data_IF_240512092785
#
_entry.id   IF_240512092785
#
_cell.length_a   1.000
_cell.length_b   1.000
_cell.length_c   1.000
_cell.angle_alpha   90.00
_cell.angle_beta   90.00
_cell.angle_gamma   90.00
#
_symmetry.space_group_name_H-M   'P 1'
#
loop_
_entity.id
_entity.type
_entity.pdbx_description
1 polymer ?
#
# COMPACT_ATOMS: atom_id res chain seq x y z
N UNK A 1 26.09 -19.40 14.85
CA UNK A 1 24.76 -18.92 15.23
C UNK A 1 24.04 -19.85 15.93
N UNK A 2 24.05 -19.20 17.23
CA UNK A 2 23.05 -20.25 18.36
C UNK A 2 22.06 -20.71 18.24
N UNK A 3 21.77 -21.98 17.84
CA UNK A 3 20.35 -22.81 17.22
C UNK A 3 19.45 -21.98 18.98
N UNK A 4 18.17 -21.40 18.11
CA UNK A 4 17.06 -21.15 18.98
C UNK A 4 16.78 -22.88 19.93
N UNK A 5 16.52 -22.27 21.26
CA UNK A 5 16.23 -23.74 22.40
C UNK A 5 14.95 -23.46 22.42
N UNK A 6 14.13 -24.73 21.68
CA UNK A 6 12.77 -25.04 21.35
C UNK A 6 12.12 -25.26 22.57
N UNK A 7 13.26 -25.21 23.68
CA UNK A 7 12.16 -25.80 25.07
C UNK A 7 11.74 -24.66 25.82
N UNK A 8 12.62 -23.04 25.69
CA UNK A 8 12.21 -21.96 26.18
C UNK A 8 10.88 -21.57 25.60
N UNK A 9 10.12 -22.33 25.00
CA UNK A 9 8.95 -21.77 24.14
C UNK A 9 8.16 -22.88 24.25
N UNK A 10 6.82 -21.95 25.19
CA UNK A 10 5.80 -22.73 25.87
C UNK A 10 4.52 -22.71 24.77
N UNK A 11 3.99 -23.56 24.13
CA UNK A 11 2.84 -23.83 23.62
C UNK A 11 1.44 -24.87 23.76
N UNK A 12 0.53 -24.34 24.43
CA UNK A 12 -0.62 -24.52 25.44
C UNK A 12 -0.25 -25.26 26.45
N UNK A 13 1.01 -24.73 27.24
CA UNK A 13 1.43 -25.04 28.47
C UNK A 13 2.24 -26.02 28.61
N UNK A 14 2.71 -26.70 27.53
CA UNK A 14 3.84 -27.18 27.05
C UNK A 14 5.22 -26.89 26.38
N UNK A 15 6.08 -27.10 27.05
CA UNK A 15 7.69 -27.16 26.26
C UNK A 15 7.74 -27.56 24.79
N UNK A 16 7.82 -26.37 23.73
CA UNK A 16 8.33 -27.35 22.35
C UNK A 16 9.25 -28.36 22.19
N UNK A 17 8.82 -29.63 21.99
CA UNK A 17 10.03 -30.70 21.38
C UNK A 17 10.20 -30.49 20.47
N UNK A 18 9.42 -30.03 18.97
CA UNK A 18 10.09 -30.53 17.86
C UNK A 18 8.94 -29.25 16.88
N UNK A 19 9.64 -29.03 15.96
CA UNK A 19 8.71 -28.34 15.25
C UNK A 19 8.15 -29.19 13.83
N UNK A 20 7.49 -28.71 13.03
CA UNK A 20 7.14 -29.44 11.49
C UNK A 20 8.66 -29.95 10.85
N UNK A 21 8.34 -31.18 10.35
CA UNK A 21 9.52 -31.99 9.81
C UNK A 21 9.96 -30.39 8.48
N UNK A 22 11.32 -30.42 8.23
CA UNK A 22 11.41 -29.49 7.48
C UNK A 22 11.85 -28.27 7.75
N UNK A 23 11.60 -27.64 8.77
CA UNK A 23 11.30 -25.80 9.34
C UNK A 23 12.57 -26.17 10.37
N UNK A 24 13.22 -25.41 10.61
CA UNK A 24 14.33 -24.78 11.27
C UNK A 24 13.81 -23.67 12.05
N UNK A 25 14.24 -23.64 13.44
CA UNK A 25 14.35 -22.11 14.32
C UNK A 25 15.64 -21.63 14.26
N UNK A 26 16.11 -20.37 13.38
CA UNK A 26 16.99 -19.77 13.01
C UNK A 26 17.24 -18.72 14.05
N UNK A 27 16.46 -17.92 14.93
CA UNK A 27 16.69 -16.79 15.35
C UNK A 27 15.56 -16.59 15.82
N UNK A 28 15.84 -16.36 17.22
CA UNK A 28 14.89 -15.09 18.43
C UNK A 28 15.39 -14.01 17.94
N UNK A 29 14.41 -12.88 18.50
CA UNK A 29 14.56 -11.62 18.36
C UNK A 29 13.40 -10.97 19.49
N UNK A 30 14.22 -10.24 20.16
CA UNK A 30 13.36 -9.38 20.90
C UNK A 30 12.72 -7.87 20.26
N UNK A 31 11.93 -8.02 20.11
CA UNK A 31 11.10 -7.17 19.44
C UNK A 31 10.70 -5.98 20.09
N UNK A 32 10.37 -5.92 21.16
CA UNK A 32 9.81 -5.10 22.42
C UNK A 32 10.39 -5.56 23.72
N UNK A 33 10.08 -4.55 25.17
CA UNK A 33 9.91 -5.47 26.08
C UNK A 33 8.98 -6.67 26.55
N UNK A 34 8.01 -6.56 25.38
CA UNK A 34 7.06 -7.30 26.14
C UNK A 34 6.27 -8.56 24.54
N UNK A 35 7.21 -8.10 23.62
CA UNK A 35 7.16 -9.20 22.56
C UNK A 35 8.56 -9.88 22.06
N UNK A 36 8.54 -10.93 22.03
CA UNK A 36 9.93 -11.71 21.39
C UNK A 36 9.02 -12.27 19.68
N UNK A 37 9.72 -12.85 18.95
CA UNK A 37 9.99 -13.24 17.45
C UNK A 37 10.17 -14.16 17.58
N UNK A 38 10.37 -15.44 16.93
CA UNK A 38 10.72 -16.68 16.66
C UNK A 38 11.03 -16.76 15.13
N UNK A 39 11.88 -16.23 14.29
CA UNK A 39 12.21 -16.72 12.94
C UNK A 39 12.73 -18.43 12.64
N UNK A 40 11.54 -18.45 11.63
CA UNK A 40 11.94 -19.98 10.76
C UNK A 40 12.32 -19.93 9.95
N UNK A 41 12.77 -20.76 8.99
CA UNK A 41 13.03 -20.90 7.52
C UNK A 41 12.83 -22.41 7.27
N UNK A 42 12.64 -22.64 6.19
CA UNK A 42 11.78 -24.11 5.56
C UNK A 42 13.66 -24.76 4.99
N UNK A 43 13.78 -26.02 5.14
CA UNK A 43 14.84 -25.94 4.33
C UNK A 43 15.16 -26.52 3.22
N UNK A 44 14.02 -26.52 2.42
CA UNK A 44 13.75 -27.19 1.07
C UNK A 44 13.53 -26.10 0.26
N UNK A 45 12.63 -25.05 0.52
CA UNK A 45 11.73 -23.66 -0.28
C UNK A 45 12.91 -22.38 0.22
N UNK A 46 13.64 -22.41 0.92
CA UNK A 46 13.86 -21.13 1.97
C UNK A 46 12.73 -20.39 2.08
N UNK A 47 11.29 -20.75 2.32
CA UNK A 47 10.24 -20.55 2.93
C UNK A 47 10.09 -19.93 4.31
N UNK A 48 9.81 -18.52 4.98
CA UNK A 48 9.73 -18.07 5.90
C UNK A 48 9.02 -17.90 6.84
N UNK A 49 8.57 -18.18 8.22
CA UNK A 49 7.65 -17.81 8.98
C UNK A 49 8.26 -17.50 10.39
N UNK A 50 6.83 -16.71 11.10
CA UNK A 50 7.35 -16.75 12.80
C UNK A 50 6.46 -16.82 13.29
N UNK A 51 7.01 -17.01 14.99
CA UNK A 51 5.89 -16.68 15.93
C UNK A 51 6.09 -15.66 16.72
N UNK A 52 4.95 -15.38 17.05
CA UNK A 52 5.03 -13.97 18.33
C UNK A 52 4.77 -14.62 19.37
N UNK A 53 5.76 -14.16 20.66
CA UNK A 53 5.77 -14.69 22.01
C UNK A 53 5.61 -13.58 22.37
N UNK A 54 5.08 -13.66 24.19
CA UNK A 54 5.35 -12.77 25.10
C UNK A 54 6.85 -12.66 25.39
N UNK A 55 7.04 -11.75 26.31
CA UNK A 55 8.47 -12.00 27.20
C UNK A 55 8.70 -13.00 28.14
N UNK A 56 8.03 -14.02 28.14
CA UNK A 56 8.03 -14.87 28.94
C UNK A 56 8.04 -16.56 28.27
N UNK A 57 8.36 -16.30 26.96
CA UNK A 57 8.03 -17.40 25.66
C UNK A 57 7.08 -18.34 25.21
N UNK A 58 6.23 -17.37 25.98
CA UNK A 58 4.47 -18.08 25.57
C UNK A 58 4.50 -17.81 24.11
N UNK A 59 4.02 -18.52 23.40
CA UNK A 59 3.36 -18.46 21.88
C UNK A 59 1.96 -18.07 21.89
N UNK A 60 2.13 -16.92 21.78
CA UNK A 60 1.11 -15.62 21.13
C UNK A 60 0.08 -16.27 19.83
N UNK A 61 0.82 -16.23 18.68
CA UNK A 61 0.39 -16.53 17.25
C UNK A 61 1.35 -16.47 16.12
N UNK A 62 1.34 -17.23 14.96
CA UNK A 62 1.91 -16.64 14.15
C UNK A 62 1.57 -16.05 13.13
N UNK A 63 0.59 -15.44 13.28
CA UNK A 63 1.19 -13.70 12.39
C UNK A 63 0.33 -12.74 13.37
N UNK A 64 0.77 -11.25 13.49
CA UNK A 64 0.41 -10.19 14.08
C UNK A 64 -1.24 -10.15 14.14
N UNK A 65 -1.67 -10.25 13.18
CA UNK A 65 -3.31 -10.48 12.48
C UNK A 65 -3.68 -11.38 14.00
N UNK A 66 -3.32 -12.47 13.91
CA UNK A 66 -4.20 -12.99 15.45
C UNK A 66 -3.68 -12.86 16.58
N UNK A 67 -2.74 -12.37 16.63
CA UNK A 67 -2.78 -11.67 18.12
C UNK A 67 -4.20 -11.08 18.56
N UNK A 68 -4.23 -11.23 19.89
CA UNK A 68 -5.62 -10.15 20.79
C UNK A 68 -5.24 -8.93 20.46
N UNK A 69 -6.35 -8.10 20.31
CA UNK A 69 -6.39 -6.28 19.66
C UNK A 69 -5.19 -5.87 21.04
N UNK A 70 -5.25 -5.94 22.22
CA UNK A 70 -4.73 -5.38 23.68
C UNK A 70 -2.96 -5.46 22.98
N UNK A 71 -2.88 -6.89 22.26
CA UNK A 71 -1.06 -7.09 22.23
C UNK A 71 -1.15 -6.24 20.88
N UNK A 72 -1.81 -6.19 19.86
CA UNK A 72 -2.21 -5.76 18.90
C UNK A 72 -1.83 -3.76 19.05
N UNK A 73 -2.53 -3.35 19.47
CA UNK A 73 -2.23 -2.12 20.52
C UNK A 73 -1.02 -1.70 20.81
N UNK A 74 -0.39 -2.50 21.68
CA UNK A 74 1.26 -2.63 22.28
C UNK A 74 1.55 -2.68 21.39
N UNK A 75 1.91 -3.31 20.35
CA UNK A 75 2.99 -3.73 19.46
C UNK A 75 2.62 -2.43 18.32
N UNK A 76 1.86 -1.94 17.82
CA UNK A 76 1.93 -0.46 16.78
C UNK A 76 2.10 0.82 17.94
N UNK A 77 1.90 0.57 18.87
CA UNK A 77 2.01 1.89 20.03
C UNK A 77 3.62 1.99 20.18
N UNK A 78 4.17 0.99 20.54
CA UNK A 78 5.78 0.72 20.32
C UNK A 78 6.60 1.27 18.53
N UNK A 79 5.76 1.21 17.67
CA UNK A 79 6.52 1.19 16.69
C UNK A 79 5.52 2.82 15.78
N UNK A 80 4.46 4.10 16.67
CA UNK A 80 4.24 4.54 15.85
C UNK A 80 5.17 6.08 15.55
N UNK A 81 5.81 6.22 16.93
CA UNK A 81 7.01 6.98 16.17
C UNK A 81 7.96 6.81 15.34
N UNK A 82 7.76 5.93 14.70
CA UNK A 82 8.35 5.72 13.29
C UNK A 82 7.73 5.54 12.14
N UNK A 83 6.45 4.35 12.11
CA UNK A 83 5.30 4.61 11.31
C UNK A 83 4.59 5.52 11.00
N UNK A 84 4.47 6.47 11.86
CA UNK A 84 3.33 7.94 11.36
C UNK A 84 4.38 8.41 10.71
N UNK A 85 5.23 8.95 10.93
CA UNK A 85 6.12 9.72 9.59
C UNK A 85 6.51 9.35 8.57
N UNK A 86 6.44 7.96 8.53
CA UNK A 86 6.56 7.62 7.51
C UNK A 86 5.29 7.11 6.19
N UNK A 87 4.55 6.87 7.16
CA UNK A 87 2.73 6.61 6.49
C UNK A 87 2.36 8.41 5.81
N UNK A 88 2.80 9.75 6.47
CA UNK A 88 2.62 11.03 6.20
C UNK A 88 3.56 11.28 4.95
N UNK A 89 4.62 11.02 4.78
CA UNK A 89 5.57 11.07 3.68
C UNK A 89 4.96 10.60 2.42
N UNK A 90 4.01 9.21 2.81
CA UNK A 90 3.33 8.66 1.77
C UNK A 90 2.85 10.12 0.65
N UNK A 91 1.64 10.26 1.45
CA UNK A 91 1.01 11.09 0.35
C UNK A 91 1.20 12.98 0.38
N UNK A 92 2.02 13.02 1.41
CA UNK A 92 2.91 14.40 1.46
C UNK A 92 4.29 14.71 0.46
N UNK A 93 4.08 15.90 -0.28
CA UNK A 93 5.04 16.22 -0.76
C UNK A 93 6.39 16.45 -0.71
N UNK A 94 6.62 16.56 0.91
CA UNK A 94 7.92 16.72 1.06
C UNK A 94 7.72 15.22 2.15
N UNK A 95 9.25 14.58 2.09
CA UNK A 95 9.02 13.71 3.19
C UNK A 95 10.11 14.03 4.58
N UNK A 96 8.84 13.53 5.35
CA UNK A 96 9.53 13.82 7.01
C UNK A 96 10.94 13.58 7.79
N UNK A 97 11.52 14.39 8.10
CA UNK A 97 12.45 13.52 9.25
C UNK A 97 12.29 13.19 10.08
N UNK A 98 12.97 11.87 10.45
CA UNK A 98 12.54 10.92 11.60
C UNK A 98 13.41 11.51 12.85
N UNK A 99 13.09 11.67 13.95
CA UNK A 99 13.52 11.83 15.27
C UNK A 99 14.87 10.94 16.03
N UNK A 100 15.75 10.92 16.50
CA UNK A 100 16.25 10.23 16.49
C UNK A 100 16.32 8.47 17.36
N UNK A 101 14.97 8.97 17.91
CA UNK A 101 14.53 8.12 18.34
C UNK A 101 13.66 7.04 17.84
N UNK A 102 13.43 7.49 16.41
CA UNK A 102 12.63 6.59 15.35
C UNK A 102 13.88 6.27 14.30
N UNK A 103 14.92 6.82 14.46
CA UNK A 103 16.20 6.77 13.55
C UNK A 103 16.61 4.87 14.15
N UNK A 104 17.14 5.63 15.90
CA UNK A 104 17.27 4.32 16.07
C UNK A 104 16.41 2.61 16.27
N UNK A 105 15.25 3.15 16.35
CA UNK A 105 13.51 1.69 16.15
C UNK A 105 13.90 1.15 14.59
N UNK A 106 13.92 2.28 13.50
CA UNK A 106 14.05 2.26 11.87
C UNK A 106 15.10 1.37 12.42
N UNK A 107 17.21 1.66 12.69
CA UNK A 107 17.92 0.64 12.39
C UNK A 107 17.84 -0.70 13.07
N UNK A 108 17.25 -0.94 14.13
CA UNK A 108 16.54 -1.98 14.92
C UNK A 108 15.77 -2.76 14.19
N UNK A 109 14.51 -2.49 13.50
CA UNK A 109 13.85 -2.97 12.29
C UNK A 109 14.84 -3.20 11.04
N UNK A 110 15.58 -2.76 10.95
CA UNK A 110 15.93 -3.31 9.83
C UNK A 110 17.08 -4.25 9.76
N UNK A 111 17.29 -4.94 11.18
CA UNK A 111 18.05 -6.18 11.00
C UNK A 111 17.65 -7.35 11.31
N UNK A 112 15.81 -7.07 11.68
CA UNK A 112 15.02 -8.64 11.46
C UNK A 112 14.90 -9.23 10.29
N UNK A 113 14.62 -10.33 10.16
CA UNK A 113 14.33 -10.74 8.73
C UNK A 113 13.37 -10.18 8.13
N UNK A 114 13.14 -10.37 6.97
CA UNK A 114 12.13 -9.93 5.74
C UNK A 114 10.50 -9.55 6.14
N UNK A 115 10.41 -11.09 6.92
CA UNK A 115 9.29 -11.44 6.96
C UNK A 115 8.51 -10.94 8.45
N UNK A 116 9.22 -10.71 9.08
CA UNK A 116 9.06 -9.99 10.60
C UNK A 116 9.08 -8.85 10.34
N UNK A 117 9.52 -7.48 9.47
CA UNK A 117 9.66 -6.69 9.14
C UNK A 117 8.01 -6.78 8.35
N UNK A 118 7.55 -7.32 7.54
CA UNK A 118 6.64 -7.03 6.92
C UNK A 118 5.27 -7.84 7.43
N UNK A 119 5.08 -8.42 8.58
CA UNK A 119 4.18 -8.70 9.76
C UNK A 119 3.75 -7.22 10.73
N UNK A 120 5.30 -6.84 11.03
CA UNK A 120 4.88 -5.28 11.80
C UNK A 120 4.00 -4.05 10.98
N UNK A 121 4.50 -4.00 9.68
CA UNK A 121 3.73 -3.12 8.75
C UNK A 121 2.47 -3.55 8.23
N UNK A 122 2.31 -5.12 8.11
CA UNK A 122 0.81 -5.64 7.78
C UNK A 122 -0.03 -5.06 8.86
N UNK A 123 0.07 -5.15 10.28
CA UNK A 123 -0.47 -5.11 11.38
C UNK A 123 -0.68 -3.62 11.06
N UNK A 124 -0.03 -2.57 10.99
CA UNK A 124 0.11 -1.53 10.76
C UNK A 124 -0.94 -0.61 9.83
N UNK A 125 -0.62 -0.96 8.51
CA UNK A 125 -1.53 -1.15 7.75
C UNK A 125 -2.94 -1.24 7.74
N UNK A 126 -3.38 -2.05 8.71
CA UNK A 126 -5.00 -2.36 8.61
C UNK A 126 -5.50 -1.66 9.73
N UNK A 127 -4.04 -1.30 10.88
CA UNK A 127 -4.97 -0.43 11.66
C UNK A 127 -5.04 0.99 11.03
N UNK A 128 -4.44 1.72 10.22
CA UNK A 128 -4.21 3.08 10.16
C UNK A 128 -4.32 3.37 8.33
N UNK A 129 -4.91 2.44 7.76
CA UNK A 129 -5.37 2.54 6.23
C UNK A 129 -6.51 1.98 6.43
N UNK A 130 -7.91 2.70 6.77
CA UNK A 130 -9.19 2.32 7.62
C UNK A 130 -10.07 2.15 6.50
N UNK A 131 -9.49 2.76 5.14
CA UNK A 131 -10.50 2.39 3.84
C UNK A 131 -9.48 2.32 2.98
N UNK A 132 -9.21 1.35 2.38
CA UNK A 132 -8.47 1.29 1.14
C UNK A 132 -10.10 0.74 0.05
N UNK A 133 -9.71 1.96 -0.48
CA UNK A 133 -10.86 1.66 -2.10
C UNK A 133 -10.06 0.70 -3.33
N UNK A 134 -10.47 0.28 -3.16
CA UNK A 134 -9.73 -0.55 -4.40
C UNK A 134 -11.16 -0.93 -5.90
N UNK A 135 -10.61 -0.45 -7.03
CA UNK A 135 -11.39 -0.30 -8.14
C UNK A 135 -10.31 -1.17 -9.26
N UNK A 136 -10.98 -2.14 -9.80
CA UNK A 136 -10.63 -2.13 -11.06
C UNK A 136 -10.99 -0.81 -12.27
N UNK A 137 -10.02 -0.47 -13.22
CA UNK A 137 -10.38 0.78 -14.38
C UNK A 137 -11.59 0.73 -14.56
N UNK A 138 -12.39 -0.58 -14.91
CA UNK A 138 -13.84 -0.34 -15.68
C UNK A 138 -14.63 -0.38 -14.66
N UNK A 139 -14.50 -0.42 -13.35
CA UNK A 139 -15.54 -0.14 -12.09
C UNK A 139 -15.45 1.46 -11.90
N UNK A 140 -14.43 1.94 -12.24
CA UNK A 140 -13.43 3.21 -11.40
C UNK A 140 -14.46 4.19 -12.05
N UNK A 141 -14.47 3.49 -13.76
CA UNK A 141 -15.29 4.41 -14.49
C UNK A 141 -16.54 4.61 -14.56
N UNK A 142 -17.32 3.22 -14.19
CA UNK A 142 -18.71 3.27 -14.06
C UNK A 142 -19.24 3.93 -13.00
N UNK A 143 -18.39 4.04 -11.82
CA UNK A 143 -18.62 4.51 -10.16
C UNK A 143 -18.93 6.06 -10.38
N UNK A 144 -19.17 6.70 -11.38
CA UNK A 144 -19.51 7.93 -11.80
C UNK A 144 -19.22 8.41 -10.34
N UNK A 145 -18.17 9.32 -10.09
CA UNK A 145 -18.13 10.58 -8.86
C UNK A 145 -18.61 9.51 -7.33
N UNK A 146 -17.34 8.48 -7.26
CA UNK A 146 -17.25 7.77 -5.53
C UNK A 146 -16.56 8.73 -5.27
N UNK A 147 -16.39 10.28 -5.10
CA UNK A 147 -15.71 11.29 -4.33
C UNK A 147 -16.39 12.49 -3.81
N UNK A 148 -16.77 12.21 -2.55
CA UNK A 148 -17.67 12.98 -1.95
C UNK A 148 -17.87 14.38 -2.05
N UNK A 149 -18.63 14.31 -2.18
CA UNK A 149 -19.34 16.15 -2.48
C UNK A 149 -19.35 16.98 -1.44
N UNK A 150 -18.10 16.49 -0.50
CA UNK A 150 -17.66 17.80 0.40
C UNK A 150 -16.44 17.82 0.81
N UNK A 151 -15.26 17.41 -0.67
CA UNK A 151 -14.29 17.26 -0.61
C UNK A 151 -13.34 17.54 -2.03
N UNK A 152 -12.68 18.67 -2.59
CA UNK A 152 -12.27 19.24 -3.84
C UNK A 152 -11.21 18.67 -4.85
N UNK A 153 -11.27 17.20 -4.24
CA UNK A 153 -10.54 16.28 -5.69
C UNK A 153 -11.04 15.48 -6.27
N UNK A 154 -11.15 16.15 -7.49
CA UNK A 154 -12.00 15.31 -7.87
C UNK A 154 -10.68 14.18 -9.46
N UNK A 155 -10.75 13.28 -9.81
CA UNK A 155 -10.12 12.20 -9.89
C UNK A 155 -10.54 12.12 -11.62
N UNK A 156 -10.11 12.40 -12.61
CA UNK A 156 -10.74 12.18 -14.19
C UNK A 156 -10.49 11.06 -14.43
N UNK A 157 -11.68 10.18 -14.75
CA UNK A 157 -11.72 8.55 -15.20
C UNK A 157 -11.00 8.48 -16.40
N UNK A 158 -11.00 9.32 -17.57
CA UNK A 158 -10.04 9.94 -18.93
C UNK A 158 -8.84 9.87 -18.39
N UNK A 159 -7.98 10.71 -17.42
CA UNK A 159 -7.02 10.79 -17.02
C UNK A 159 -6.40 9.62 -16.00
N UNK A 160 -7.42 9.02 -15.84
CA UNK A 160 -6.23 7.71 -14.75
C UNK A 160 -6.06 6.64 -16.13
N UNK A 161 -7.05 6.70 -17.12
CA UNK A 161 -7.06 5.95 -18.35
C UNK A 161 -5.44 5.95 -19.15
N UNK A 162 -5.34 7.07 -19.09
CA UNK A 162 -4.01 7.94 -19.38
C UNK A 162 -2.93 7.56 -18.69
N UNK A 163 -2.87 7.57 -17.45
CA UNK A 163 -1.93 7.24 -16.31
C UNK A 163 -1.94 5.85 -16.71
N UNK A 164 -2.99 4.58 -16.39
CA UNK A 164 -2.90 3.25 -16.76
C UNK A 164 -1.97 2.89 -18.28
N UNK A 165 -2.61 3.57 -19.21
CA UNK A 165 -1.74 3.46 -20.53
C UNK A 165 0.32 4.01 -20.74
N UNK A 166 0.02 4.77 -19.38
CA UNK A 166 1.80 5.26 -19.10
C UNK A 166 2.68 3.54 -19.21
N UNK A 167 3.53 3.85 -20.32
CA UNK A 167 4.15 2.19 -20.04
C UNK A 167 5.24 2.80 -19.35
N UNK A 168 6.30 1.36 -18.46
CA UNK A 168 6.81 1.49 -17.73
C UNK A 168 8.57 2.05 -18.71
N UNK A 169 8.97 2.93 -18.28
CA UNK A 169 10.49 3.49 -18.41
C UNK A 169 11.37 3.15 -17.69
N UNK A 170 12.47 2.58 -17.80
CA UNK A 170 13.31 1.85 -17.75
C UNK A 170 14.69 3.39 -16.91
N UNK A 171 14.29 4.59 -18.07
CA UNK A 171 15.41 5.51 -17.70
C UNK A 171 15.30 6.45 -16.53
N UNK A 172 15.73 7.35 -16.07
CA UNK A 172 15.79 7.94 -14.88
C UNK A 172 14.23 8.78 -14.48
N UNK A 173 13.86 9.44 -15.37
CA UNK A 173 12.47 10.28 -15.31
C UNK A 173 11.87 9.16 -16.22
N UNK A 174 10.21 9.44 -15.33
CA UNK A 174 9.03 9.10 -15.95
C UNK A 174 7.92 9.44 -16.38
N UNK A 175 7.78 10.60 -17.66
CA UNK A 175 6.65 11.32 -17.92
C UNK A 175 5.32 10.81 -17.78
N UNK A 176 4.31 11.80 -17.16
CA UNK A 176 2.78 11.68 -17.90
C UNK A 176 2.53 12.66 -17.31
N UNK A 177 0.70 12.75 -17.58
CA UNK A 177 -0.35 13.73 -17.27
C UNK A 177 -0.87 13.49 -15.60
N UNK A 178 -1.08 14.76 -14.76
CA UNK A 178 -1.11 14.36 -13.56
C UNK A 178 -2.92 14.17 -13.66
N UNK A 179 -3.57 13.21 -12.84
CA UNK A 179 -5.17 13.05 -12.51
C UNK A 179 -6.06 13.87 -12.47
N UNK A 180 -5.48 14.92 -12.00
CA UNK A 180 -5.34 16.15 -10.98
C UNK A 180 -5.61 17.31 -11.86
N UNK A 181 -4.67 17.74 -12.24
CA UNK A 181 -4.17 19.17 -13.11
C UNK A 181 -4.48 18.77 -14.52
N UNK A 182 -4.60 17.19 -14.87
CA UNK A 182 -4.22 17.48 -16.39
C UNK A 182 -3.06 17.85 -17.09
N UNK A 183 -2.00 18.75 -16.44
CA UNK A 183 -0.19 18.94 -16.08
C UNK A 183 0.26 17.90 -16.47
N UNK A 184 1.31 17.91 -17.75
CA UNK A 184 2.35 17.12 -17.64
C UNK A 184 3.19 16.99 -16.02
N UNK A 185 4.19 16.17 -15.66
CA UNK A 185 4.45 15.41 -14.51
C UNK A 185 5.45 14.76 -14.43
N UNK A 186 6.75 14.66 -14.01
CA UNK A 186 7.72 13.73 -14.24
C UNK A 186 8.07 12.92 -12.53
N UNK A 187 7.75 11.84 -13.36
CA UNK A 187 7.81 11.05 -11.74
C UNK A 187 9.76 11.06 -11.48
N UNK A 188 10.80 11.24 -10.71
CA UNK A 188 11.87 11.13 -10.27
C UNK A 188 12.38 10.36 -9.68
N UNK A 189 11.52 10.13 -8.55
CA UNK A 189 11.79 9.26 -7.89
C UNK A 189 11.16 7.61 -7.93
N UNK A 190 11.75 6.61 -7.88
CA UNK A 190 12.10 5.66 -8.27
C UNK A 190 12.05 4.52 -6.97
N UNK A 191 11.53 3.84 -7.06
CA UNK A 191 11.27 2.68 -5.56
C UNK A 191 11.32 1.40 -6.23
N UNK A 192 12.28 0.16 -5.98
CA UNK A 192 12.19 -0.93 -7.01
C UNK A 192 12.00 -2.00 -5.72
N UNK A 193 10.85 -3.30 -5.53
CA UNK A 193 11.04 -3.91 -4.52
C UNK A 193 11.33 -5.46 -5.43
N UNK A 194 11.11 -6.98 -4.94
CA UNK A 194 11.21 -7.36 -5.32
C UNK A 194 9.82 -8.46 -6.40
N UNK A 195 9.09 -7.18 -5.80
CA UNK A 195 7.28 -7.42 -6.70
C UNK A 195 7.34 -6.42 -7.72
N UNK A 196 7.93 -5.24 -7.73
CA UNK A 196 8.01 -4.22 -9.04
C UNK A 196 8.82 -2.97 -8.94
N UNK A 197 8.34 -2.34 -9.36
CA UNK A 197 8.88 -0.63 -9.22
C UNK A 197 7.68 0.25 -9.29
N UNK A 198 7.81 1.37 -7.96
CA UNK A 198 7.03 2.47 -8.01
C UNK A 198 7.78 3.37 -8.66
N UNK A 199 7.06 4.08 -8.71
CA UNK A 199 7.40 5.84 -9.45
C UNK A 199 6.48 6.39 -8.59
N UNK A 200 6.94 7.36 -8.54
CA UNK A 200 6.12 8.61 -7.28
C UNK A 200 6.17 10.00 -7.73
N UNK A 201 5.08 10.64 -7.91
CA UNK A 201 4.31 11.61 -9.12
C UNK A 201 3.93 12.66 -8.15
N UNK A 202 4.46 13.98 -8.00
CA UNK A 202 4.36 15.35 -7.17
C UNK A 202 2.96 16.13 -8.09
N UNK A 203 1.72 16.12 -8.14
CA UNK A 203 1.06 17.54 -8.62
C UNK A 203 1.28 19.02 -7.07
N UNK A 204 1.56 19.78 -7.77
CA UNK A 204 2.37 21.08 -7.19
C UNK A 204 1.25 21.52 -6.82
N UNK A 205 -0.05 21.82 -8.16
CA UNK A 205 -1.23 22.47 -8.37
C UNK A 205 -2.27 21.90 -6.98
N UNK A 206 -2.30 20.83 -7.12
CA UNK A 206 -3.34 20.33 -6.07
C UNK A 206 -2.59 19.73 -4.47
N UNK A 207 -1.00 19.95 -4.82
CA UNK A 207 -0.15 19.61 -3.53
C UNK A 207 -0.53 17.86 -3.29
N UNK A 208 -0.85 16.98 -4.12
CA UNK A 208 -1.10 15.76 -4.53
C UNK A 208 0.23 14.71 -4.64
N UNK A 209 0.43 13.53 -4.21
CA UNK A 209 0.77 12.88 -4.26
C UNK A 209 0.30 11.29 -4.45
N UNK A 210 0.90 11.01 -5.44
CA UNK A 210 0.37 9.58 -6.27
C UNK A 210 1.63 8.71 -6.74
N UNK A 211 1.56 7.22 -6.94
CA UNK A 211 2.40 6.08 -7.47
C UNK A 211 1.75 5.44 -8.56
N UNK A 212 2.39 5.60 -9.82
CA UNK A 212 2.46 4.66 -10.36
C UNK A 212 3.37 2.83 -9.91
N UNK A 213 2.70 1.85 -9.95
CA UNK A 213 3.38 0.93 -9.84
C UNK A 213 3.28 -0.30 -10.91
N UNK A 214 4.50 -0.53 -11.50
CA UNK A 214 4.41 -1.48 -12.26
C UNK A 214 5.10 -2.59 -12.01
N UNK A 215 4.17 -3.80 -11.98
CA UNK A 215 4.36 -5.30 -10.79
C UNK A 215 5.67 -5.79 -12.09
N UNK A 216 6.13 -6.86 -11.13
CA UNK A 216 7.20 -7.60 -11.91
C UNK A 216 6.50 -9.16 -12.58
N UNK A 217 6.74 -9.84 -13.65
CA UNK A 217 5.97 -10.93 -13.96
C UNK A 217 6.68 -11.79 -12.98
N UNK A 218 5.58 -12.63 -12.47
CA UNK A 218 5.66 -13.90 -11.41
C UNK A 218 7.14 -15.03 -11.21
N UNK A 219 7.09 -15.46 -12.94
CA UNK A 219 8.42 -16.56 -13.24
C UNK A 219 9.15 -15.83 -14.35
N UNK A 220 9.10 -14.86 -14.25
CA UNK A 220 10.65 -14.26 -15.02
C UNK A 220 10.97 -12.77 -14.54
N UNK A 221 11.76 -13.01 -12.95
CA UNK A 221 12.18 -12.01 -12.46
C UNK A 221 13.15 -11.37 -12.79
N UNK A 222 14.37 -11.49 -14.08
CA UNK A 222 15.29 -11.37 -14.21
C UNK A 222 14.88 -10.43 -15.46
N UNK A 223 13.96 -10.35 -16.15
CA UNK A 223 13.17 -9.05 -17.01
C UNK A 223 12.72 -7.86 -16.32
N UNK A 224 12.49 -6.98 -16.94
CA UNK A 224 12.36 -5.78 -16.92
C UNK A 224 10.92 -5.34 -16.53
N UNK A 225 9.97 -5.10 -15.69
CA UNK A 225 8.39 -5.01 -15.31
C UNK A 225 7.86 -4.63 -16.96
N UNK A 226 6.76 -6.07 -16.84
CA UNK A 226 6.40 -6.61 -17.91
C UNK A 226 5.58 -5.05 -18.67
N UNK A 227 6.58 -4.93 -19.83
CA UNK A 227 5.49 -3.65 -21.00
C UNK A 227 3.82 -3.85 -20.80
N UNK A 228 3.78 -5.07 -21.21
CA UNK A 228 2.30 -5.84 -21.28
C UNK A 228 1.12 -5.45 -20.19
N UNK A 229 1.66 -5.77 -19.27
CA UNK A 229 0.62 -5.41 -17.71
C UNK A 229 0.66 -3.53 -17.15
N UNK A 230 -0.56 -3.86 -17.00
CA UNK A 230 -0.59 -1.87 -16.50
C UNK A 230 -0.56 -1.77 -15.15
N UNK A 231 0.25 -0.45 -15.03
CA UNK A 231 0.73 -0.23 -13.58
C UNK A 231 -0.73 -0.19 -12.41
N UNK A 232 -0.34 -0.43 -11.60
CA UNK A 232 -1.32 -0.07 -10.28
C UNK A 232 -1.13 1.60 -10.32
N UNK A 233 -2.61 1.99 -10.12
CA UNK A 233 -2.40 3.28 -9.69
C UNK A 233 -2.61 3.39 -8.13
N UNK A 234 -1.94 4.41 -7.21
CA UNK A 234 -2.35 4.39 -5.71
C UNK A 234 -2.12 5.58 -5.45
N UNK A 235 -3.06 6.26 -4.73
CA UNK A 235 -3.87 7.90 -4.26
C UNK A 235 -3.47 7.51 -3.08
N UNK A 236 -2.25 7.55 -1.84
CA UNK A 236 -2.40 7.49 -0.39
C UNK A 236 -3.20 8.52 0.14
N UNK A 237 -3.23 9.67 -0.22
CA UNK A 237 -4.04 10.91 0.65
C UNK A 237 -5.74 10.05 0.45
N UNK A 238 -6.00 9.32 0.10
CA UNK A 238 -7.88 9.15 0.05
C UNK A 238 -7.50 6.93 0.29
N UNK A 239 -6.52 6.50 0.59
CA UNK A 239 -6.60 5.17 0.87
C UNK A 239 -7.24 4.83 -0.66
N UNK A 240 -6.90 5.50 -2.04
CA UNK A 240 -7.38 5.15 -3.26
C UNK A 240 -6.67 4.38 -4.03
N UNK A 241 -6.88 3.39 -4.32
CA UNK A 241 -6.07 1.84 -5.30
C UNK A 241 -6.69 1.59 -6.52
N UNK A 242 -6.17 1.78 -7.57
CA UNK A 242 -6.60 1.62 -9.08
C UNK A 242 -5.88 0.42 -9.79
N UNK A 243 -6.31 -1.15 -10.14
CA UNK A 243 -5.21 -1.59 -10.79
C UNK A 243 -6.20 -3.15 -10.91
N UNK A 244 -6.08 -3.78 -12.03
CA UNK A 244 -6.87 -4.68 -11.99
C UNK A 244 -6.63 -6.74 -11.08
N UNK A 245 -5.04 -6.22 -10.61
CA UNK A 245 -4.28 -7.71 -9.98
C UNK A 245 -4.55 -7.46 -8.38
N UNK A 246 -4.78 -8.38 -8.07
CA UNK A 246 -4.98 -9.54 -6.69
C UNK A 246 -4.31 -8.91 -5.58
N UNK A 247 -2.89 -8.84 -6.03
CA UNK A 247 -1.53 -7.95 -5.49
C UNK A 247 -2.02 -6.46 -4.91
N UNK A 248 -2.96 -5.62 -5.49
CA UNK A 248 -3.02 -4.35 -5.38
C UNK A 248 -3.47 -4.01 -4.04
N UNK A 249 -4.23 -4.84 -3.06
CA UNK A 249 -4.02 -4.40 -1.88
C UNK A 249 -2.89 -4.49 -0.85
N UNK A 250 -1.77 -4.88 -1.66
CA UNK A 250 -0.28 -5.07 -0.39
C UNK A 250 0.23 -4.10 -1.22
N UNK A 251 0.11 -2.80 -1.80
CA UNK A 251 0.60 -1.62 -2.89
C UNK A 251 1.03 -0.67 -1.60
N UNK A 252 0.07 -0.78 -0.84
CA UNK A 252 0.61 0.77 0.48
C UNK A 252 1.76 0.03 1.44
N UNK A 253 1.53 -1.42 1.58
CA UNK A 253 2.08 -1.75 2.55
C UNK A 253 3.88 -1.94 2.09
N UNK A 254 3.87 -2.42 0.43
CA UNK A 254 5.23 -2.50 -0.03
C UNK A 254 5.57 -1.20 0.00
N UNK A 255 4.84 -0.16 -0.36
CA UNK A 255 5.45 1.25 -0.07
C UNK A 255 5.41 1.79 1.52
N UNK A 256 5.14 1.70 2.50
CA UNK A 256 5.79 1.90 3.73
C UNK A 256 6.71 1.17 3.90
N UNK A 257 7.44 0.10 3.77
CA UNK A 257 8.53 -0.78 3.46
C UNK A 257 9.29 -0.48 3.07
N UNK A 258 9.51 0.51 1.73
CA UNK A 258 10.45 0.56 0.85
C UNK A 258 10.80 2.50 1.40
N UNK A 259 9.66 2.80 2.06
CA UNK A 259 9.93 3.96 2.86
C UNK A 259 10.92 3.79 4.37
N UNK A 260 10.30 2.17 4.69
CA UNK A 260 10.88 2.34 5.65
C UNK A 260 12.50 2.38 5.68
N UNK A 261 12.98 1.23 4.41
CA UNK A 261 14.52 0.78 4.24
C UNK A 261 14.99 1.94 3.35
N UNK A 262 14.32 2.93 2.76
CA UNK A 262 15.23 3.55 2.08
C UNK A 262 15.14 5.33 2.09
N UNK A 263 14.60 5.25 3.45
CA UNK A 263 13.96 6.74 4.06
C UNK A 263 15.13 7.87 3.95
N UNK A 264 16.37 7.61 4.16
CA UNK A 264 17.19 8.50 3.85
C UNK A 264 17.56 8.86 2.08
N UNK A 265 17.57 7.30 1.80
CA UNK A 265 17.99 7.94 0.05
C UNK A 265 16.89 8.66 -0.34
N UNK A 266 15.90 8.31 -0.31
CA UNK A 266 14.41 9.15 -0.59
C UNK A 266 14.20 10.51 -0.23
N UNK A 267 14.89 10.53 0.73
CA UNK A 267 15.11 12.28 1.57
C UNK A 267 15.99 13.15 0.59
N UNK A 268 17.15 12.33 0.47
CA UNK A 268 18.39 13.07 0.00
C UNK A 268 17.70 13.45 -1.85
N UNK A 269 17.46 12.43 -2.08
CA UNK A 269 16.69 12.18 -3.74
C UNK A 269 15.45 14.10 -3.29
N UNK A 270 14.83 13.79 -2.77
CA UNK A 270 13.72 14.97 -2.99
C UNK A 270 14.09 16.26 -2.87
N UNK A 271 16.05 16.38 -1.78
CA UNK A 271 16.87 17.30 -1.76
C UNK A 271 17.41 17.50 -2.95
N UNK A 272 17.81 16.93 -3.42
CA UNK A 272 18.29 17.13 -5.08
C UNK A 272 17.55 17.55 -5.99
N UNK A 273 16.28 16.94 -5.81
CA UNK A 273 15.76 17.57 -6.89
C UNK A 273 14.82 18.68 -6.81
N UNK A 274 14.77 19.28 -5.54
CA UNK A 274 14.51 21.16 -5.59
C UNK A 274 15.47 21.29 -5.47
N UNK A 275 16.34 21.52 -5.28
CA UNK A 275 17.73 22.09 -5.73
C UNK A 275 18.59 21.98 -7.17
N UNK A 276 17.96 21.03 -7.93
CA UNK A 276 18.11 21.08 -9.47
C UNK A 276 16.72 22.04 -9.95
N UNK A 277 15.77 21.96 -8.88
CA UNK A 277 14.63 23.11 -9.69
C UNK A 277 14.83 24.16 -9.42
N UNK A 278 15.65 24.63 -8.35
CA UNK A 278 16.52 26.22 -8.17
C UNK A 278 16.94 26.50 -8.81
N UNK A 279 18.14 25.94 -9.47
CA UNK A 279 19.18 25.51 -9.99
C UNK A 279 18.78 25.87 -11.68
N UNK A 280 17.34 25.31 -12.01
CA UNK A 280 16.72 25.85 -13.61
C UNK A 280 15.91 27.49 -12.73
N UNK A 281 17.05 27.99 -12.89
CA UNK A 281 16.85 29.66 -13.08
C UNK A 281 16.15 29.57 -14.73
N UNK A 282 14.87 29.84 -14.57
CA UNK A 282 14.30 29.70 -16.16
C UNK A 282 15.28 30.31 -16.93
N UNK A 283 16.51 30.00 -17.68
CA UNK A 283 16.92 30.73 -18.58
C UNK A 283 16.98 29.70 -20.06
N UNK A 284 16.29 30.76 -20.86
CA UNK A 284 15.85 30.28 -22.38
C UNK A 284 14.52 29.44 -22.51
N UNK A 285 13.65 29.49 -21.78
CA UNK A 285 12.09 28.48 -21.71
C UNK A 285 11.41 29.64 -21.84
N UNK A 286 11.43 30.99 -21.95
CA UNK A 286 10.39 31.86 -21.66
C UNK A 286 10.04 32.01 -22.81
N UNK A 287 10.34 31.85 -24.00
CA UNK A 287 10.34 32.73 -25.17
C UNK A 287 8.95 31.59 -26.49
N UNK A 288 9.22 30.48 -25.72
CA UNK A 288 8.09 29.56 -26.24
C UNK A 288 6.40 28.96 -25.89
N UNK A 289 6.66 29.58 -24.20
CA UNK A 289 5.45 29.44 -23.89
C UNK A 289 3.92 30.71 -24.45
N UNK A 290 4.72 32.18 -24.39
CA UNK A 290 3.45 32.63 -25.12
C UNK A 290 2.66 32.32 -26.16
N UNK A 291 2.63 31.45 -26.63
CA UNK A 291 1.85 30.64 -27.59
C UNK A 291 0.33 30.29 -26.91
N UNK A 292 0.41 30.09 -25.61
CA UNK A 292 -0.88 29.39 -25.05
C UNK A 292 -1.46 30.45 -24.13
N UNK A 293 -0.53 31.51 -23.61
CA UNK A 293 -1.14 32.14 -23.00
C UNK A 293 -2.48 32.86 -23.54
N UNK A 294 -2.38 33.00 -24.94
CA UNK A 294 -3.17 33.81 -25.56
C UNK A 294 -4.70 33.28 -26.09
N UNK A 295 -5.00 31.75 -25.68
CA UNK A 295 -5.93 30.82 -25.90
C UNK A 295 -7.12 31.29 -25.16
N UNK A 296 -7.81 31.85 -26.21
CA UNK A 296 -9.13 33.10 -25.61
C UNK A 296 -10.27 31.92 -25.06
N UNK A 297 -10.73 31.62 -24.06
CA UNK A 297 -11.78 30.93 -24.11
C UNK A 297 -12.68 31.18 -24.46
N UNK A 298 -13.47 29.99 -25.53
CA UNK A 298 -14.60 30.09 -26.29
C UNK A 298 -16.04 30.58 -25.66
N UNK A 299 -16.64 31.61 -26.60
CA UNK A 299 -17.56 32.51 -25.94
C UNK A 299 -18.70 31.64 -25.16
N UNK A 300 -19.14 31.83 -23.92
CA UNK A 300 -20.35 31.12 -23.64
C UNK A 300 -21.31 31.34 -24.07
N UNK A 301 -22.03 30.92 -24.89
CA UNK A 301 -23.42 30.68 -25.33
C UNK A 301 -23.81 29.77 -26.63
N UNK A 302 -24.70 28.81 -26.25
CA UNK A 302 -26.22 28.55 -26.30
C UNK A 302 -26.75 27.90 -25.24
N UNK A 303 -28.49 27.83 -25.37
CA UNK A 303 -29.51 28.29 -24.40
C UNK A 303 -29.56 26.82 -24.30
N UNK A 304 -30.13 26.59 -23.06
CA UNK A 304 -31.15 25.82 -22.25
C UNK A 304 -32.24 25.15 -23.01
N UNK A 305 -32.69 24.31 -23.67
CA UNK A 305 -33.54 24.06 -24.24
C UNK A 305 -34.55 23.39 -22.68
N UNK A 306 -35.41 24.60 -22.47
CA UNK A 306 -36.91 23.90 -21.72
C UNK A 306 -37.65 22.54 -21.83
N UNK A 307 -37.95 21.37 -21.51
CA UNK A 307 -38.61 20.68 -21.45
C UNK A 307 -38.51 19.57 -21.70
N UNK A 308 -38.36 18.13 -21.60
CA UNK A 308 -39.32 17.31 -21.09
C UNK A 308 -38.98 16.39 -20.18
N UNK A 309 -40.43 16.50 -19.83
CA UNK A 309 -40.72 15.82 -18.42
C UNK A 309 -41.12 13.95 -19.15
N UNK A 310 -40.38 12.71 -18.85
CA UNK A 310 -40.75 11.92 -18.75
C UNK A 310 -40.37 10.75 -17.62
N UNK A 311 -40.74 9.97 -17.16
CA UNK A 311 -41.14 9.53 -16.10
C UNK A 311 -41.06 8.87 -14.75
N UNK A 312 -41.33 9.05 -13.18
CA UNK A 312 -40.89 8.69 -12.05
C UNK A 312 -41.75 6.90 -12.90
N UNK A 313 -40.92 6.58 -12.16
CA UNK A 313 -41.14 4.72 -12.19
C UNK A 313 -39.86 4.45 -10.39
N UNK A 314 -41.32 4.03 -9.39
CA UNK A 314 -41.12 3.76 -8.43
C UNK A 314 -39.89 2.76 -8.25
N UNK A 315 -38.93 2.64 -7.05
CA UNK A 315 -38.30 2.33 -6.48
C UNK A 315 -38.68 0.99 -5.97
N UNK A 316 -37.86 -0.15 -5.77
CA UNK A 316 -38.91 -1.72 -5.11
C UNK A 316 -37.82 -1.26 -3.76
N UNK A 317 -39.39 -1.45 -2.69
CA UNK A 317 -38.85 -1.47 -1.36
C UNK A 317 -37.68 -2.83 -1.06
N UNK A 318 -36.54 -2.56 -0.94
CA UNK A 318 -36.28 -3.68 0.09
C UNK A 318 -36.07 -3.53 1.83
N UNK A 319 -37.09 -4.04 1.93
CA UNK A 319 -37.39 -4.03 3.01
C UNK A 319 -38.63 -5.37 3.52
N UNK A 320 -37.50 -6.65 3.11
CA UNK A 320 -38.14 -7.75 3.24
C UNK A 320 -37.29 -9.36 2.89
N UNK A 321 -36.18 -9.29 4.20
CA UNK A 321 -35.25 -10.67 4.06
C UNK A 321 -34.18 -10.84 4.55
N UNK A 322 -34.95 -10.36 6.59
CA UNK A 322 -33.71 -10.74 7.35
C UNK A 322 -34.09 -11.93 7.88
N UNK A 323 -33.76 -13.30 8.43
CA UNK A 323 -33.43 -14.37 9.21
C UNK A 323 -34.27 -15.28 8.78
N UNK A 324 -33.47 -16.79 9.56
CA UNK A 324 -32.35 -17.19 9.69
C UNK A 324 -32.09 -18.51 9.26
N UNK A 325 -30.97 -18.85 9.10
CA UNK A 325 -29.98 -20.30 8.75
C UNK A 325 -30.59 -21.19 9.96
N UNK A 326 -31.94 -21.85 10.41
CA UNK A 326 -31.81 -22.91 11.55
C UNK A 326 -30.92 -24.16 11.37
N UNK A 327 -30.29 -24.48 11.65
CA UNK A 327 -29.66 -25.49 11.57
C UNK A 327 -30.38 -27.26 12.38
N UNK A 328 -30.91 -28.14 11.42
CA UNK A 328 -31.82 -28.98 12.03
C UNK A 328 -30.66 -30.51 11.64
N UNK A 329 -30.48 -30.80 12.81
CA UNK A 329 -29.64 -32.36 12.39
C UNK A 329 -30.31 -33.08 12.21
N UNK A 330 -30.76 -34.12 11.21
CA UNK A 330 -31.28 -35.11 11.40
C UNK A 330 -29.86 -36.44 11.60
N UNK A 331 -30.13 -37.09 12.42
CA UNK A 331 -29.68 -38.84 13.13
C UNK A 331 -30.96 -39.76 12.66
N UNK A 332 -29.80 -40.67 11.50
CA UNK A 332 -30.32 -41.56 11.16
C UNK A 332 -29.57 -42.99 11.00
N UNK A 333 -30.06 -43.57 12.81
CA UNK A 333 -29.88 -45.17 13.11
C UNK A 333 -30.90 -45.93 12.63
N UNK A 334 -30.69 -47.08 11.75
CA UNK A 334 -30.96 -48.54 12.09
C UNK A 334 -32.19 -48.63 11.46
N UNK A 335 -32.42 -49.57 10.41
CA UNK A 335 -32.94 -50.87 10.55
C UNK A 335 -33.05 -51.87 9.19
N UNK A 336 -32.55 -52.74 9.29
CA UNK A 336 -33.59 -54.29 9.14
C UNK A 336 -33.80 -54.57 7.30
N UNK A 337 -32.96 -55.16 6.49
CA UNK A 337 -32.97 -56.95 6.13
C UNK A 337 -32.11 -57.02 5.80
#
# INVERSE_FOLDING_TARGET
MTSVDLSSIILNDEPVKRLYPGWEAVQRYKVTPDFDVVFFKESETGKEACWWLNNKGIYLASHTFALNIEDQKKLLGHFSLLLEPIQRSLHSPIVESLTEEAQELRAFLLTMPYTVLFEIILIWGTHNISRLLTFTPDQFVRAEVIMDQNQSVYVSPEQINHLLATPYSAKDSTATTSPFSGLPIMGKLKLSCSEGTFVRFTDTSYKAVFYLFWHRHPVNKDLPPDSALEPIFYYPKRDLIIGENPISGLVPLWLIMLFLIHHNEIKQSESEIATDLDNIKFGHISEDWDIFENAELPPSEEPIPEGNKLPFSPLPNWQESASPFSSTISINESKKI
#
